data_IF_320650263711
#
_entry.id   IF_320650263711
#
_cell.length_a   1.000
_cell.length_b   1.000
_cell.length_c   1.000
_cell.angle_alpha   90.00
_cell.angle_beta   90.00
_cell.angle_gamma   90.00
#
_symmetry.space_group_name_H-M   'P 1'
#
loop_
_entity.id
_entity.type
_entity.pdbx_description
1 polymer ?
#
# COMPACT_ATOMS: atom_id res chain seq x y z
N UNK A 1 19.04 17.70 8.35
CA UNK A 1 19.54 16.31 7.42
C UNK A 1 18.83 15.08 8.16
N UNK A 2 17.78 14.44 7.04
CA UNK A 2 17.00 13.41 7.36
C UNK A 2 17.65 12.13 7.90
N UNK A 3 17.48 11.52 8.79
CA UNK A 3 18.55 10.52 9.35
C UNK A 3 17.69 9.23 8.77
N UNK A 4 18.03 8.52 7.57
CA UNK A 4 17.33 7.48 7.49
C UNK A 4 16.95 6.68 8.40
N UNK A 5 15.95 6.21 8.68
CA UNK A 5 15.66 5.00 9.62
C UNK A 5 15.54 3.37 9.05
N UNK A 6 16.17 2.80 9.99
CA UNK A 6 16.31 1.25 9.70
C UNK A 6 15.16 0.81 10.79
N UNK A 7 14.47 0.26 9.56
CA UNK A 7 13.05 -0.43 10.12
C UNK A 7 13.11 -1.76 10.86
N UNK A 8 14.54 -2.53 10.65
CA UNK A 8 14.57 -3.08 11.68
C UNK A 8 14.75 -3.03 12.66
N UNK A 9 16.14 -1.83 12.94
CA UNK A 9 16.49 -1.32 14.33
C UNK A 9 15.26 -0.50 15.30
N UNK A 10 14.22 0.18 14.44
CA UNK A 10 13.09 0.24 14.94
C UNK A 10 11.95 -0.46 15.26
N UNK A 11 11.96 -2.16 14.96
CA UNK A 11 10.84 -2.79 15.30
C UNK A 11 11.64 -3.33 16.42
N UNK A 12 13.24 -3.81 16.57
CA UNK A 12 13.76 -4.54 17.67
C UNK A 12 13.46 -3.46 19.23
N UNK A 13 13.55 -2.33 18.39
CA UNK A 13 13.45 -1.79 20.01
C UNK A 13 11.67 -1.27 20.88
N UNK A 14 10.95 -1.44 19.46
CA UNK A 14 9.79 -1.00 20.33
C UNK A 14 9.02 -2.45 20.08
N UNK A 15 9.31 -3.72 19.64
CA UNK A 15 8.66 -5.19 19.92
C UNK A 15 8.74 -5.47 21.55
N UNK A 16 8.17 -5.08 22.36
CA UNK A 16 8.15 -5.81 23.62
C UNK A 16 8.89 -7.60 24.16
N UNK A 17 9.49 -7.27 24.53
CA UNK A 17 10.25 -8.87 24.88
C UNK A 17 9.48 -10.35 25.38
N UNK A 18 8.89 -11.09 24.52
CA UNK A 18 8.12 -12.31 23.92
C UNK A 18 7.02 -12.38 22.94
N UNK A 19 7.17 -10.65 22.33
CA UNK A 19 6.38 -10.65 21.31
C UNK A 19 7.56 -11.22 19.78
N UNK A 20 9.14 -11.13 20.09
CA UNK A 20 9.56 -11.02 19.04
C UNK A 20 9.83 -12.23 18.39
N UNK A 21 9.73 -13.45 19.26
CA UNK A 21 9.75 -14.37 18.97
C UNK A 21 8.10 -14.51 17.67
N UNK A 22 6.85 -14.23 17.92
CA UNK A 22 6.16 -13.98 17.05
C UNK A 22 5.90 -13.03 16.03
N UNK A 23 6.89 -11.78 16.30
CA UNK A 23 7.06 -10.84 15.39
C UNK A 23 7.80 -11.42 13.50
N UNK A 24 9.03 -12.79 15.02
CA UNK A 24 10.15 -12.81 13.84
C UNK A 24 9.69 -13.93 13.23
N UNK A 25 8.83 -14.61 14.18
CA UNK A 25 8.55 -16.24 12.92
C UNK A 25 8.31 -15.75 11.55
N UNK A 26 8.48 -17.00 10.99
CA UNK A 26 7.72 -16.75 9.72
C UNK A 26 6.22 -17.06 9.60
N UNK A 27 5.86 -15.90 8.83
CA UNK A 27 4.38 -15.81 8.61
C UNK A 27 3.81 -17.26 8.43
N UNK A 28 2.40 -17.92 8.68
CA UNK A 28 1.92 -19.16 7.77
C UNK A 28 1.70 -18.75 6.33
N UNK A 29 1.72 -19.72 5.53
CA UNK A 29 1.50 -19.70 3.92
C UNK A 29 0.59 -18.64 4.09
N UNK A 30 1.14 -17.56 3.15
CA UNK A 30 -0.95 -16.84 2.26
C UNK A 30 -1.77 -17.72 2.07
N UNK A 31 -2.87 -17.82 2.65
CA UNK A 31 -3.94 -18.72 2.09
C UNK A 31 -4.53 -18.09 0.75
N UNK A 32 -4.13 -16.74 0.32
CA UNK A 32 -4.08 -16.44 -1.28
C UNK A 32 -3.01 -16.59 -1.81
N UNK A 33 -2.89 -17.44 -3.17
CA UNK A 33 -2.05 -17.76 -4.23
C UNK A 33 -1.94 -17.17 -5.75
N UNK A 34 -0.92 -17.60 -6.05
CA UNK A 34 -1.07 -16.64 -7.52
C UNK A 34 -0.19 -15.48 -7.39
N UNK A 35 -0.21 -14.27 -8.35
CA UNK A 35 0.73 -13.18 -8.66
C UNK A 35 1.04 -12.30 -6.89
N UNK A 36 -0.39 -12.38 -6.08
CA UNK A 36 0.02 -11.48 -5.19
C UNK A 36 0.44 -12.30 -3.98
N UNK A 37 1.07 -13.86 -3.85
CA UNK A 37 1.77 -14.15 -2.95
C UNK A 37 3.31 -13.43 -2.55
N UNK A 38 2.98 -13.95 -2.03
CA UNK A 38 4.26 -13.56 -0.96
C UNK A 38 5.74 -13.62 -1.68
N UNK A 39 6.26 -12.52 -1.75
CA UNK A 39 7.73 -12.67 -2.21
C UNK A 39 8.72 -13.83 -1.71
N UNK A 40 8.58 -14.88 -2.74
CA UNK A 40 10.06 -15.88 -2.19
C UNK A 40 11.41 -15.34 -1.87
N UNK A 41 11.37 -14.59 -2.28
CA UNK A 41 13.03 -13.59 -1.79
C UNK A 41 13.16 -12.82 -0.82
N UNK A 42 12.24 -12.28 -0.09
CA UNK A 42 11.84 -11.52 0.96
C UNK A 42 11.97 -12.69 2.05
N UNK A 43 12.20 -12.61 3.25
CA UNK A 43 12.52 -13.22 4.64
C UNK A 43 10.90 -12.77 5.52
N UNK A 44 10.37 -13.24 6.00
CA UNK A 44 9.14 -12.89 6.85
C UNK A 44 9.75 -11.62 7.98
N UNK A 45 10.90 -12.06 9.05
CA UNK A 45 11.58 -11.00 9.69
C UNK A 45 11.20 -9.30 8.15
N UNK A 46 11.92 -9.64 7.87
CA UNK A 46 12.57 -8.29 6.87
C UNK A 46 10.99 -8.13 6.25
N UNK A 47 10.19 -8.75 6.03
CA UNK A 47 8.93 -7.64 5.90
C UNK A 47 8.21 -7.37 7.13
N UNK A 48 8.10 -7.96 8.42
CA UNK A 48 7.40 -7.86 9.19
C UNK A 48 7.98 -6.12 9.71
N UNK A 49 9.60 -6.03 9.62
CA UNK A 49 9.95 -4.58 9.37
C UNK A 49 9.55 -3.34 8.25
N UNK A 50 9.11 -3.99 7.49
CA UNK A 50 8.67 -2.80 6.95
C UNK A 50 7.36 -2.17 6.80
N UNK A 51 6.50 -3.32 6.97
CA UNK A 51 5.06 -2.23 7.92
C UNK A 51 5.05 -3.51 8.88
N UNK A 52 4.64 -3.58 9.88
CA UNK A 52 4.36 -4.27 11.13
C UNK A 52 3.15 -4.74 11.21
N UNK A 53 1.95 -4.72 10.33
CA UNK A 53 1.23 -4.75 10.02
C UNK A 53 -0.09 -5.25 8.52
N UNK A 54 1.12 -5.21 7.91
CA UNK A 54 0.89 -5.50 6.49
C UNK A 54 2.10 -6.65 5.79
N UNK A 55 3.02 -7.19 6.55
CA UNK A 55 3.64 -7.70 6.47
C UNK A 55 3.84 -9.05 6.35
N UNK A 56 4.23 -9.42 5.62
CA UNK A 56 3.66 -11.44 4.91
C UNK A 56 2.68 -11.54 5.42
N UNK A 57 2.18 -12.53 5.85
CA UNK A 57 0.62 -12.63 6.35
C UNK A 57 -0.43 -12.57 7.51
N UNK A 58 0.48 -11.25 8.08
CA UNK A 58 -0.05 -10.95 9.41
C UNK A 58 -0.85 -9.55 9.00
N UNK A 59 -2.27 -9.93 10.26
CA UNK A 59 -2.79 -8.70 10.14
C UNK A 59 -2.77 -8.04 11.13
N UNK A 60 -3.03 -6.75 11.59
CA UNK A 60 -3.08 -5.57 12.63
C UNK A 60 -3.54 -6.54 14.14
N UNK A 61 -4.76 -7.58 13.81
CA UNK A 61 -5.30 -8.01 14.79
C UNK A 61 -4.22 -9.21 15.31
N UNK A 62 -3.60 -10.11 14.39
CA UNK A 62 -2.59 -11.01 14.45
C UNK A 62 -1.19 -10.43 15.27
N UNK A 63 -1.03 -9.29 14.51
CA UNK A 63 0.12 -8.89 15.58
C UNK A 63 -0.06 -8.27 16.87
N UNK A 64 -0.91 -7.62 17.11
CA UNK A 64 -1.01 -6.97 18.44
C UNK A 64 -1.51 -8.08 19.29
N UNK A 65 -2.57 -8.86 18.83
CA UNK A 65 -3.06 -10.02 19.26
C UNK A 65 -3.67 -9.84 20.92
N UNK A 66 -3.51 -9.82 22.05
CA UNK A 66 -4.07 -9.97 23.39
C UNK A 66 -3.04 -8.88 24.13
N UNK A 67 -2.18 -7.96 23.43
CA UNK A 67 -1.29 -7.00 23.99
C UNK A 67 -1.34 -5.75 23.76
N UNK A 68 -1.82 -5.16 24.73
CA UNK A 68 -2.86 -3.75 24.92
C UNK A 68 -1.18 -2.38 24.79
N UNK A 69 -0.25 -3.23 25.56
CA UNK A 69 0.96 -2.43 25.00
C UNK A 69 1.44 -2.11 23.81
N UNK A 70 1.18 -3.42 22.87
CA UNK A 70 1.71 -3.47 21.79
C UNK A 70 0.39 -2.58 20.31
N UNK A 71 -0.65 -3.22 20.77
CA UNK A 71 -1.86 -2.12 20.68
C UNK A 71 -1.71 -0.27 20.49
N UNK A 72 -1.24 -0.55 21.70
CA UNK A 72 -1.16 1.31 22.18
C UNK A 72 0.16 1.52 20.88
N UNK A 73 1.16 0.84 21.07
CA UNK A 73 2.42 1.38 20.32
C UNK A 73 2.12 2.16 18.88
N UNK A 74 0.99 0.58 18.27
CA UNK A 74 0.81 0.35 16.74
C UNK A 74 0.20 1.89 16.55
N UNK A 75 -0.97 1.97 17.25
CA UNK A 75 -2.12 2.17 17.10
C UNK A 75 -1.35 4.10 17.11
N UNK A 76 -0.63 4.56 17.90
CA UNK A 76 -0.28 6.00 18.48
C UNK A 76 0.91 5.99 17.26
N UNK A 77 2.14 4.89 17.21
CA UNK A 77 3.84 4.96 16.95
C UNK A 77 3.56 5.05 15.00
N UNK A 78 2.79 3.83 14.49
CA UNK A 78 2.78 3.25 13.50
C UNK A 78 1.13 3.64 12.76
N UNK A 79 0.21 3.53 13.12
CA UNK A 79 -0.84 3.61 12.18
C UNK A 79 -1.60 4.74 12.91
N UNK A 80 -1.62 5.32 14.03
CA UNK A 80 -2.66 5.99 14.99
C UNK A 80 -2.75 7.81 14.06
N UNK A 81 -1.19 8.04 13.48
CA UNK A 81 -1.14 9.34 12.67
C UNK A 81 -2.08 9.64 11.62
N UNK A 82 -2.48 7.84 11.29
CA UNK A 82 -3.51 7.80 9.83
C UNK A 82 -4.84 7.46 9.87
N UNK A 83 -5.57 7.61 11.36
CA UNK A 83 -6.58 6.83 11.36
C UNK A 83 -7.80 8.03 10.77
N UNK A 84 -7.20 9.50 10.41
CA UNK A 84 -8.00 10.56 10.05
C UNK A 84 -7.45 11.85 9.28
N UNK A 85 -8.04 11.68 7.95
CA UNK A 85 -7.20 12.18 7.04
C UNK A 85 -8.00 13.79 6.79
N UNK A 86 -7.43 14.58 6.28
CA UNK A 86 -7.60 16.15 6.00
C UNK A 86 -7.85 16.44 4.59
N UNK A 87 -8.04 17.95 4.47
CA UNK A 87 -8.75 18.44 3.08
C UNK A 87 -6.79 18.98 2.48
N UNK A 88 -7.42 18.10 1.33
CA UNK A 88 -6.10 18.07 0.28
C UNK A 88 -5.55 19.30 0.12
N UNK A 89 -4.11 19.40 -0.07
CA UNK A 89 -3.36 20.72 -0.41
C UNK A 89 -3.64 20.95 -1.98
N UNK A 90 -3.42 22.28 -2.48
CA UNK A 90 -3.22 22.71 -3.94
C UNK A 90 -2.45 21.92 -4.90
N UNK A 91 -1.45 21.76 -4.44
CA UNK A 91 -0.20 20.80 -5.19
C UNK A 91 -0.57 19.49 -5.16
N UNK A 92 -1.74 18.99 -4.79
CA UNK A 92 -2.03 17.59 -5.06
C UNK A 92 -1.99 16.08 -5.72
N UNK A 93 -2.54 17.19 -6.99
CA UNK A 93 -2.70 16.63 -8.26
C UNK A 93 -1.31 16.10 -8.68
N UNK A 94 -0.47 17.25 -9.02
CA UNK A 94 1.07 17.10 -9.23
C UNK A 94 1.86 16.35 -8.70
N UNK A 95 1.84 16.30 -7.39
CA UNK A 95 2.66 15.54 -6.65
C UNK A 95 2.57 14.02 -6.85
N UNK A 96 0.74 13.92 -6.71
CA UNK A 96 0.12 12.51 -7.10
C UNK A 96 0.79 11.74 -8.11
N UNK A 97 0.96 12.46 -9.21
CA UNK A 97 1.52 11.83 -10.78
C UNK A 97 2.62 11.99 -10.27
N UNK A 98 3.96 12.80 -10.19
CA UNK A 98 5.34 12.67 -9.76
C UNK A 98 5.60 11.48 -8.92
N UNK A 99 4.87 10.77 -7.57
CA UNK A 99 4.53 9.87 -6.62
C UNK A 99 4.40 8.66 -7.46
N UNK A 100 3.76 8.63 -8.61
CA UNK A 100 3.19 7.69 -9.20
C UNK A 100 4.33 7.08 -10.34
N UNK A 101 5.03 8.10 -11.00
CA UNK A 101 5.82 8.00 -12.05
C UNK A 101 7.07 7.18 -11.01
N UNK A 102 7.17 7.66 -9.52
CA UNK A 102 8.42 7.48 -9.22
C UNK A 102 8.15 5.65 -9.08
N UNK A 103 7.24 5.50 -8.04
CA UNK A 103 6.50 4.24 -7.83
C UNK A 103 6.83 3.00 -9.31
N UNK A 104 6.63 3.90 -10.22
CA UNK A 104 6.03 2.82 -11.28
C UNK A 104 7.46 2.88 -12.51
N UNK A 105 8.21 3.77 -12.40
CA UNK A 105 9.91 3.91 -13.17
C UNK A 105 10.69 3.70 -12.03
N UNK A 106 10.91 3.61 -10.76
CA UNK A 106 11.67 3.49 -9.86
C UNK A 106 11.78 2.28 -8.76
N UNK A 107 11.04 2.48 -8.21
CA UNK A 107 10.69 1.40 -7.16
C UNK A 107 10.61 -0.54 -7.89
N UNK A 108 9.13 -0.13 -8.63
CA UNK A 108 9.10 -1.51 -8.94
C UNK A 108 9.75 -1.84 -10.06
N UNK A 109 10.37 -1.72 -11.21
CA UNK A 109 11.28 -1.97 -11.89
C UNK A 109 12.33 -2.59 -11.25
N UNK A 110 12.97 -1.83 -10.16
CA UNK A 110 14.01 -2.71 -8.97
C UNK A 110 13.66 -3.86 -8.68
N UNK A 111 12.11 -3.95 -7.80
CA UNK A 111 11.65 -5.16 -7.52
C UNK A 111 11.57 -6.27 -8.10
N UNK A 112 10.96 -5.88 -9.41
CA UNK A 112 10.83 -6.62 -10.62
C UNK A 112 11.93 -7.58 -11.46
N UNK A 113 12.99 -6.71 -11.16
CA UNK A 113 14.01 -6.80 -11.63
C UNK A 113 14.84 -8.46 -10.99
N UNK A 114 14.37 -7.94 -9.59
CA UNK A 114 14.91 -9.27 -9.09
C UNK A 114 14.30 -11.07 -8.49
N UNK A 115 12.94 -10.39 -8.75
CA UNK A 115 12.18 -11.54 -8.53
C UNK A 115 10.67 -11.09 -9.28
N UNK A 116 10.47 -10.88 -10.36
CA UNK A 116 9.47 -10.18 -11.44
C UNK A 116 8.12 -10.10 -10.27
N UNK A 117 8.24 -9.41 -9.19
CA UNK A 117 6.86 -8.82 -8.26
C UNK A 117 7.14 -7.15 -8.75
N UNK A 118 6.07 -6.83 -8.63
CA UNK A 118 5.43 -5.00 -9.07
C UNK A 118 5.24 -4.88 -7.78
N UNK A 119 4.33 -5.18 -6.83
CA UNK A 119 3.50 -4.45 -5.67
C UNK A 119 4.55 -4.12 -5.07
N UNK A 120 3.92 -2.45 -4.23
CA UNK A 120 4.62 -2.14 -3.26
C UNK A 120 3.99 -2.02 -2.08
N UNK A 121 4.74 -1.52 -0.85
CA UNK A 121 4.04 -1.39 0.77
C UNK A 121 4.00 -0.26 1.13
N UNK A 122 2.78 0.57 2.28
CA UNK A 122 3.12 1.05 2.60
C UNK A 122 4.32 1.04 3.62
N UNK A 123 5.33 2.17 4.00
CA UNK A 123 6.39 2.41 4.99
C UNK A 123 6.08 3.87 5.73
N UNK A 124 6.47 3.24 7.21
CA UNK A 124 6.38 5.06 7.91
C UNK A 124 6.70 6.35 7.41
N UNK A 125 7.49 6.60 6.61
CA UNK A 125 7.88 7.78 5.94
C UNK A 125 7.36 7.93 4.72
N UNK A 126 6.34 7.01 4.11
CA UNK A 126 5.99 7.06 2.34
C UNK A 126 5.54 5.60 1.75
N UNK A 127 5.59 5.21 1.08
CA UNK A 127 5.70 3.76 0.11
C UNK A 127 7.21 3.23 0.12
N UNK A 128 7.34 2.07 -0.21
CA UNK A 128 8.57 1.30 -0.99
C UNK A 128 8.12 0.44 -1.40
N UNK A 129 9.01 -0.56 -1.74
CA UNK A 129 9.17 -2.02 -1.99
C UNK A 129 9.46 -2.67 -0.30
N UNK A 130 8.55 -4.06 -0.16
CA UNK A 130 9.17 -5.31 0.64
C UNK A 130 10.50 -5.23 1.05
N UNK A 131 10.98 -6.10 1.53
CA UNK A 131 12.68 -6.06 1.47
C UNK A 131 12.56 -7.64 0.73
N UNK A 132 13.43 -7.46 -0.34
CA UNK A 132 13.76 -8.42 -1.56
C UNK A 132 14.79 -9.12 -2.16
N UNK A 133 15.11 -9.65 -2.74
CA UNK A 133 16.59 -10.30 -3.25
C UNK A 133 17.54 -10.54 -2.09
N UNK A 134 18.78 -10.38 -1.69
CA UNK A 134 19.33 -10.61 -0.86
C UNK A 134 19.48 -9.28 0.31
N UNK A 135 18.07 -9.09 0.93
CA UNK A 135 18.09 -8.16 1.93
C UNK A 135 17.52 -6.95 1.38
N UNK A 136 17.60 -6.65 0.35
CA UNK A 136 17.34 -4.93 0.02
C UNK A 136 15.70 -4.63 0.04
N UNK A 137 15.60 -3.35 0.95
CA UNK A 137 14.70 -2.65 0.14
C UNK A 137 14.85 -0.94 -0.37
N UNK A 138 13.92 -0.62 -0.83
CA UNK A 138 13.66 0.90 -1.24
C UNK A 138 12.16 1.88 -1.17
N UNK A 139 12.28 2.59 -0.36
CA UNK A 139 11.52 3.47 0.37
C UNK A 139 11.66 4.65 -0.04
N UNK A 140 10.70 5.66 0.19
CA UNK A 140 10.64 7.10 0.35
C UNK A 140 10.00 7.02 1.74
N UNK A 141 11.18 8.42 2.52
CA UNK A 141 11.30 9.00 3.19
C UNK A 141 11.09 10.37 2.80
N UNK A 142 9.92 11.11 3.08
CA UNK A 142 9.84 12.71 2.68
C UNK A 142 10.06 12.31 1.11
N UNK A 143 11.01 13.54 0.74
CA UNK A 143 11.67 13.79 -0.63
C UNK A 143 12.51 13.18 -0.78
N UNK A 144 13.07 11.82 -0.37
CA UNK A 144 14.30 11.13 -0.32
C UNK A 144 13.96 9.91 -0.81
N UNK A 145 14.76 9.12 -1.34
CA UNK A 145 14.85 7.76 -1.56
C UNK A 145 15.66 7.70 -0.82
N UNK A 146 15.44 6.06 0.10
CA UNK A 146 16.43 5.44 0.70
C UNK A 146 16.31 4.31 0.38
N UNK A 147 17.99 3.60 0.06
CA UNK A 147 17.85 2.45 -0.81
C UNK A 147 18.83 1.51 0.33
N UNK A 148 18.52 0.56 1.31
CA UNK A 148 18.79 -0.45 2.37
C UNK A 148 19.15 -1.56 1.46
N UNK A 149 20.45 -1.69 2.04
CA UNK A 149 21.03 -3.41 1.26
C UNK A 149 21.42 -4.07 3.24
N UNK A 150 20.77 -4.74 3.45
CA UNK A 150 21.06 -5.44 4.67
C UNK A 150 20.87 -3.89 5.86
N UNK A 151 22.15 -3.82 6.71
CA UNK A 151 22.50 -2.92 7.30
C UNK A 151 23.22 -1.70 6.75
N UNK A 152 23.43 -1.49 5.60
CA UNK A 152 23.76 -0.42 4.58
C UNK A 152 22.32 0.45 4.50
N UNK A 153 22.88 1.45 4.48
CA UNK A 153 21.75 2.51 4.25
C UNK A 153 21.82 3.63 3.40
N UNK A 154 21.63 4.15 2.12
CA UNK A 154 21.93 4.89 1.14
C UNK A 154 20.76 6.02 0.93
N UNK A 155 20.81 6.98 1.21
CA UNK A 155 19.89 8.45 1.23
C UNK A 155 19.97 9.54 -0.24
N UNK A 156 19.32 9.54 -1.37
CA UNK A 156 19.51 10.54 -2.36
C UNK A 156 18.06 11.14 -2.28
N UNK A 157 18.44 12.58 -2.29
CA UNK A 157 17.51 13.63 -2.71
C UNK A 157 16.86 13.21 -4.09
N UNK A 158 15.47 13.53 -4.57
CA UNK A 158 14.78 12.84 -5.43
C UNK A 158 14.76 14.24 -6.38
N UNK A 159 15.50 14.70 -7.11
CA UNK A 159 15.67 15.66 -8.00
C UNK A 159 15.44 15.55 -9.67
N UNK A 160 15.52 14.07 -10.43
CA UNK A 160 14.87 13.57 -11.19
C UNK A 160 14.55 12.13 -11.59
N UNK A 161 14.10 11.61 -12.27
CA UNK A 161 13.40 9.77 -12.69
C UNK A 161 14.70 9.58 -12.62
N UNK A 162 15.93 10.13 -13.71
CA UNK A 162 16.90 9.44 -14.44
C UNK A 162 17.94 9.42 -12.89
N UNK A 163 17.55 10.54 -11.74
CA UNK A 163 19.13 10.49 -10.85
C UNK A 163 18.57 9.45 -9.84
N UNK A 164 16.75 9.48 -9.48
CA UNK A 164 16.26 7.93 -8.51
C UNK A 164 16.61 6.66 -8.79
N UNK A 165 16.63 6.33 -10.60
CA UNK A 165 16.63 5.30 -11.02
C UNK A 165 18.23 4.78 -10.77
N UNK A 166 19.28 6.33 -10.98
CA UNK A 166 20.50 5.70 -11.07
C UNK A 166 20.82 5.17 -9.01
N UNK A 167 19.94 5.68 -8.27
CA UNK A 167 20.30 5.51 -6.68
C UNK A 167 20.11 4.18 -6.52
N UNK A 168 18.82 3.91 -7.39
CA UNK A 168 18.11 2.54 -7.07
C UNK A 168 18.81 1.32 -7.84
N UNK A 169 19.93 1.65 -8.74
CA UNK A 169 20.68 0.69 -9.27
C UNK A 169 20.27 0.60 -10.52
N UNK A 170 19.23 1.13 -11.44
CA UNK A 170 18.37 0.32 -12.46
C UNK A 170 18.64 1.38 -13.48
N UNK A 171 18.51 1.65 -14.50
CA UNK A 171 18.71 1.92 -15.83
C UNK A 171 17.23 2.57 -15.59
N UNK A 172 16.74 3.59 -16.48
CA UNK A 172 15.84 4.57 -16.63
C UNK A 172 14.82 3.41 -18.21
N UNK A 173 13.68 2.85 -17.96
CA UNK A 173 12.80 2.08 -19.06
C UNK A 173 11.43 2.36 -19.20
N UNK A 174 10.96 3.08 -19.56
CA UNK A 174 9.72 3.83 -20.39
C UNK A 174 9.13 2.51 -20.67
N UNK A 175 9.72 1.00 -20.94
CA UNK A 175 8.34 0.25 -21.55
C UNK A 175 8.85 -1.30 -20.80
N UNK A 176 9.44 -1.01 -19.33
CA UNK A 176 10.13 -1.70 -18.15
C UNK A 176 9.08 -3.00 -18.46
N UNK A 177 7.40 -2.64 -18.11
CA UNK A 177 6.50 -3.65 -18.12
C UNK A 177 5.41 -3.44 -18.80
N UNK A 178 5.93 -3.97 -20.25
CA UNK A 178 4.50 -3.81 -21.20
C UNK A 178 3.30 -4.29 -20.86
N UNK A 179 2.66 -4.73 -20.54
CA UNK A 179 1.89 -5.31 -19.62
C UNK A 179 0.80 -4.07 -19.53
N UNK A 180 1.33 -3.33 -18.59
CA UNK A 180 0.95 -1.78 -18.24
C UNK A 180 1.58 -0.89 -19.06
N UNK A 181 1.93 -0.38 -20.26
CA UNK A 181 2.30 0.58 -21.10
C UNK A 181 2.05 1.88 -21.44
N UNK A 182 1.08 1.35 -21.36
CA UNK A 182 -0.58 2.44 -22.16
C UNK A 182 -0.91 3.24 -20.99
N UNK A 183 -0.94 2.29 -18.93
CA UNK A 183 -1.79 3.24 -18.49
C UNK A 183 -0.88 4.68 -18.03
N UNK A 184 0.60 4.55 -17.87
CA UNK A 184 1.35 5.57 -17.47
C UNK A 184 1.73 6.06 -18.62
N UNK A 185 2.07 7.46 -19.06
CA UNK A 185 3.12 8.10 -20.05
C UNK A 185 4.49 8.10 -19.54
N UNK A 186 4.92 7.82 -20.46
CA UNK A 186 6.35 8.00 -20.29
C UNK A 186 6.99 9.05 -19.80
N UNK A 187 7.59 8.96 -18.46
CA UNK A 187 8.63 10.54 -18.40
C UNK A 187 9.58 10.67 -18.74
N UNK A 188 9.50 12.06 -18.60
CA UNK A 188 11.24 12.59 -18.76
C UNK A 188 11.84 12.34 -18.09
N UNK A 189 13.15 11.66 -18.48
CA UNK A 189 13.87 11.40 -17.06
C UNK A 189 14.72 12.49 -16.41
N UNK A 190 15.11 13.36 -16.79
CA UNK A 190 15.64 14.69 -16.61
C UNK A 190 14.54 15.59 -16.37
N UNK A 191 13.61 15.67 -16.64
CA UNK A 191 12.69 16.60 -15.75
C UNK A 191 12.81 16.73 -14.04
N UNK A 192 12.98 17.85 -13.62
CA UNK A 192 12.77 18.20 -12.43
C UNK A 192 11.76 17.80 -11.95
N UNK A 193 11.85 16.64 -11.06
CA UNK A 193 10.52 16.54 -10.30
C UNK A 193 9.74 17.36 -9.22
N UNK A 194 8.58 17.95 -8.82
CA UNK A 194 7.77 18.41 -8.47
C UNK A 194 6.94 17.97 -7.22
N UNK A 195 7.76 18.06 -5.99
CA UNK A 195 7.34 17.38 -5.17
C UNK A 195 7.29 18.54 -4.13
N UNK A 196 5.84 18.45 -3.92
CA UNK A 196 4.99 19.39 -2.73
C UNK A 196 5.38 18.78 -1.15
N UNK A 197 5.87 19.41 0.20
CA UNK A 197 5.73 18.58 0.98
C UNK A 197 4.45 18.43 1.79
N UNK A 198 3.16 19.53 1.83
CA UNK A 198 2.05 19.20 1.93
C UNK A 198 1.30 18.06 1.23
N UNK A 199 1.77 18.10 0.00
CA UNK A 199 0.48 17.26 -0.76
C UNK A 199 1.64 15.64 -0.46
N UNK A 200 2.68 15.62 -0.32
CA UNK A 200 3.37 14.28 -0.19
C UNK A 200 2.45 13.53 1.34
N UNK A 201 2.91 14.34 2.42
CA UNK A 201 2.74 14.21 3.82
C UNK A 201 1.15 13.63 3.65
N UNK A 202 0.09 14.57 2.49
CA UNK A 202 -1.35 13.91 2.39
C UNK A 202 -1.43 12.42 1.73
N UNK A 203 -0.45 12.54 0.81
CA UNK A 203 -0.34 10.89 -0.49
C UNK A 203 -0.03 10.09 0.75
N UNK A 204 0.61 9.98 1.91
CA UNK A 204 1.45 9.08 2.53
C UNK A 204 0.44 8.75 3.61
N UNK A 205 -0.39 9.88 4.35
CA UNK A 205 -1.36 9.71 5.32
C UNK A 205 -2.72 8.82 4.70
N UNK A 206 -2.81 9.06 3.23
CA UNK A 206 -3.95 8.50 2.49
C UNK A 206 -3.39 6.92 2.57
N UNK A 207 -2.28 6.07 2.18
CA UNK A 207 -2.02 5.20 2.11
C UNK A 207 -1.61 4.61 3.58
N UNK A 208 -1.58 5.27 4.44
CA UNK A 208 -0.94 5.05 6.12
C UNK A 208 -2.65 4.48 6.30
N UNK A 209 -3.87 5.46 5.81
CA UNK A 209 -5.12 5.64 5.82
C UNK A 209 -5.93 4.04 5.75
N UNK A 210 -5.68 3.93 4.27
CA UNK A 210 -6.08 2.67 4.04
C UNK A 210 -5.18 1.48 4.11
N UNK A 211 -4.25 1.75 4.73
CA UNK A 211 -3.74 0.49 5.11
C UNK A 211 -4.29 -0.35 6.25
N UNK A 212 -4.54 0.92 7.12
CA UNK A 212 -5.48 0.67 8.71
C UNK A 212 -6.49 -0.11 7.90
N UNK A 213 -7.05 0.55 6.82
CA UNK A 213 -8.92 -0.03 6.97
C UNK A 213 -8.82 -1.45 6.54
N UNK A 214 -7.81 -1.42 5.21
CA UNK A 214 -7.59 -2.92 4.73
C UNK A 214 -7.01 -3.72 5.60
N UNK A 215 -6.35 -3.87 6.26
CA UNK A 215 -5.61 -4.62 7.18
C UNK A 215 -7.19 -4.98 8.76
N UNK A 216 -7.98 -4.16 9.14
CA UNK A 216 -8.98 -4.50 9.57
C UNK A 216 -10.04 -5.28 8.58
N UNK A 217 -10.12 -4.72 7.47
CA UNK A 217 -10.95 -5.55 6.82
C UNK A 217 -10.38 -6.81 6.64
N UNK A 218 -9.44 -7.60 6.44
CA UNK A 218 -8.48 -8.48 5.95
C UNK A 218 -9.10 -9.37 7.46
N UNK A 219 -8.63 -8.85 8.67
CA UNK A 219 -9.15 -9.63 10.01
C UNK A 219 -10.56 -9.72 10.31
N UNK A 220 -11.35 -9.22 9.33
CA UNK A 220 -12.34 -9.68 9.83
C UNK A 220 -12.64 -10.07 8.82
N UNK A 221 -11.83 -11.07 8.28
CA UNK A 221 -12.38 -11.96 6.49
C UNK A 221 -12.05 -13.35 7.19
N UNK A 222 -12.65 -14.17 6.69
CA UNK A 222 -12.78 -15.90 7.26
C UNK A 222 -11.92 -16.27 6.43
N UNK A 223 -11.13 -17.24 6.09
CA UNK A 223 -10.23 -18.06 5.56
C UNK A 223 -10.67 -18.36 4.14
N UNK A 224 -12.13 -18.84 3.89
CA UNK A 224 -12.76 -18.92 2.43
C UNK A 224 -12.26 -17.52 1.59
N UNK A 225 -12.69 -16.49 2.27
CA UNK A 225 -12.38 -15.33 1.51
C UNK A 225 -11.25 -15.32 0.83
N UNK A 226 -9.83 -15.97 1.47
CA UNK A 226 -8.72 -15.66 0.98
C UNK A 226 -8.46 -14.24 0.38
N UNK A 227 -7.63 -13.70 2.05
CA UNK A 227 -7.59 -12.05 1.34
C UNK A 227 -5.95 -11.93 1.02
N UNK A 228 -5.80 -11.00 0.06
CA UNK A 228 -4.61 -11.47 -0.50
C UNK A 228 -3.24 -9.92 0.85
N UNK A 229 -2.59 -9.58 0.01
CA UNK A 229 -2.01 -8.84 1.21
C UNK A 229 -2.30 -7.22 0.61
N UNK A 230 -2.53 -6.31 1.56
CA UNK A 230 -2.35 -5.02 1.25
C UNK A 230 -1.17 -4.65 1.21
N UNK A 231 -1.00 -3.93 -0.63
CA UNK A 231 -0.40 -3.74 -1.55
C UNK A 231 -0.54 -2.11 -2.15
N UNK A 232 0.45 -1.67 -2.24
CA UNK A 232 0.19 -0.49 -3.38
C UNK A 232 0.81 -1.30 -4.87
N UNK A 233 -0.29 -0.77 -5.64
CA UNK A 233 -0.20 -1.38 -7.10
C UNK A 233 0.44 -0.01 -8.10
N UNK A 234 1.88 0.09 -8.64
CA UNK A 234 2.17 0.87 -9.34
C UNK A 234 1.63 1.62 -10.43
N UNK A 235 0.64 0.33 -10.81
CA UNK A 235 0.54 0.77 -12.26
C UNK A 235 -1.04 1.31 -12.28
N UNK A 236 -1.74 1.43 -10.87
CA UNK A 236 -2.82 2.29 -10.27
C UNK A 236 -2.43 3.54 -9.48
N UNK A 237 -1.42 3.54 -8.94
CA UNK A 237 -0.88 3.98 -7.63
C UNK A 237 -2.02 3.95 -6.58
N UNK A 238 -2.60 2.71 -5.94
CA UNK A 238 -3.25 2.89 -5.49
C UNK A 238 -3.43 1.35 -4.27
N UNK A 239 -3.56 1.90 -2.85
CA UNK A 239 -3.47 0.92 -2.33
C UNK A 239 -4.55 -0.23 -1.89
N UNK A 240 -4.55 -1.36 -2.09
CA UNK A 240 -5.45 -2.20 -2.37
C UNK A 240 -5.44 -3.90 -1.82
N UNK A 241 -6.41 -4.70 -1.06
CA UNK A 241 -6.35 -5.74 -1.02
C UNK A 241 -7.30 -6.53 -1.82
N UNK A 242 -7.46 -7.78 -2.04
CA UNK A 242 -8.37 -8.78 -2.64
C UNK A 242 -8.67 -9.52 -1.83
N UNK A 243 -10.02 -9.82 -1.99
CA UNK A 243 -10.85 -11.14 -0.78
C UNK A 243 -11.79 -11.57 -1.47
N UNK A 244 -13.02 -12.27 -0.42
CA UNK A 244 -14.20 -13.09 -1.25
C UNK A 244 -14.05 -14.22 -1.74
N UNK A 245 -15.16 -15.78 -1.97
CA UNK A 245 -15.13 -16.41 -1.74
C UNK A 245 -14.92 -16.79 -3.53
N UNK A 246 -13.84 -17.39 -4.11
CA UNK A 246 -13.81 -17.15 -5.28
C UNK A 246 -14.71 -18.76 -5.89
N UNK A 247 -15.44 -19.57 -5.33
CA UNK A 247 -16.26 -20.80 -5.37
C UNK A 247 -17.60 -20.04 -5.74
N UNK A 248 -18.17 -18.84 -4.81
CA UNK A 248 -19.46 -18.36 -4.77
C UNK A 248 -19.18 -17.11 -6.05
N UNK A 249 -17.83 -16.92 -6.96
CA UNK A 249 -17.77 -15.78 -7.74
C UNK A 249 -18.38 -14.41 -6.85
N UNK A 250 -17.62 -14.72 -5.63
CA UNK A 250 -17.83 -13.22 -4.66
C UNK A 250 -16.40 -12.40 -4.33
N UNK A 251 -15.51 -12.79 -5.58
CA UNK A 251 -13.62 -11.97 -5.28
C UNK A 251 -14.40 -10.89 -5.80
N UNK A 252 -13.62 -9.71 -5.29
CA UNK A 252 -13.47 -8.37 -5.67
C UNK A 252 -12.42 -7.85 -5.21
N UNK A 253 -11.92 -6.52 -5.90
CA UNK A 253 -10.57 -5.89 -5.21
C UNK A 253 -11.43 -4.80 -4.01
N UNK A 254 -10.50 -4.61 -3.15
CA UNK A 254 -11.27 -3.67 -2.12
C UNK A 254 -9.88 -2.78 -1.94
N UNK A 255 -10.00 -1.00 -2.51
CA UNK A 255 -8.73 -0.33 -2.21
C UNK A 255 -8.96 1.22 -1.84
N UNK A 256 -8.38 1.87 -1.38
CA UNK A 256 -7.95 3.45 -1.71
C UNK A 256 -7.37 4.13 -2.50
N UNK A 257 -7.81 4.65 -3.54
CA UNK A 257 -6.95 5.50 -4.78
C UNK A 257 -6.66 6.86 -4.73
N UNK A 258 -5.54 7.44 -4.74
CA UNK A 258 -5.08 8.72 -4.46
C UNK A 258 -5.94 9.62 -5.76
N UNK A 259 -6.95 9.14 -6.42
CA UNK A 259 -7.52 9.56 -7.51
C UNK A 259 -6.78 9.68 -8.89
N UNK A 260 -7.46 9.49 -9.99
CA UNK A 260 -6.79 9.54 -11.57
C UNK A 260 -7.85 10.09 -12.16
N UNK A 261 -7.63 10.11 -13.36
CA UNK A 261 -8.48 10.79 -14.38
C UNK A 261 -9.44 11.16 -14.28
N UNK A 262 -10.60 9.87 -13.74
CA UNK A 262 -12.15 9.94 -13.59
C UNK A 262 -12.48 10.70 -12.61
N UNK A 263 -11.84 10.20 -11.15
CA UNK A 263 -11.91 10.72 -10.20
C UNK A 263 -10.57 11.58 -9.49
N UNK A 264 -10.70 12.80 -9.66
CA UNK A 264 -9.45 13.52 -9.72
C UNK A 264 -8.94 13.98 -8.03
N UNK A 265 -10.01 13.85 -6.88
CA UNK A 265 -9.72 13.49 -5.56
C UNK A 265 -9.87 12.07 -5.07
N UNK A 266 -8.65 11.50 -3.96
CA UNK A 266 -9.06 10.46 -3.22
C UNK A 266 -10.53 9.85 -3.19
N UNK A 267 -10.60 8.35 -3.32
CA UNK A 267 -12.08 7.64 -3.28
C UNK A 267 -11.27 6.48 -2.53
N UNK A 268 -12.62 5.83 -2.02
CA UNK A 268 -12.43 4.34 -1.92
C UNK A 268 -12.97 3.37 -3.03
N UNK A 269 -12.72 2.00 -3.31
CA UNK A 269 -13.52 1.71 -4.10
C UNK A 269 -13.92 0.14 -3.63
N UNK A 270 -14.40 -0.49 -4.26
CA UNK A 270 -14.41 -2.40 -4.55
C UNK A 270 -15.11 -2.45 -5.71
N UNK A 271 -14.16 -3.28 -6.55
CA UNK A 271 -14.12 -3.32 -7.73
C UNK A 271 -14.51 -5.34 -7.85
N UNK A 272 -15.34 -5.50 -8.07
CA UNK A 272 -16.33 -7.04 -8.27
C UNK A 272 -15.59 -7.17 -9.59
N UNK A 273 -15.25 -8.95 -9.51
CA UNK A 273 -14.68 -9.57 -10.47
C UNK A 273 -15.44 -10.23 -11.51
N UNK A 274 -16.64 -10.57 -10.79
CA UNK A 274 -17.63 -11.05 -11.53
C UNK A 274 -18.88 -9.64 -12.19
N UNK A 275 -19.96 -10.54 -12.66
CA UNK A 275 -21.07 -8.87 -13.28
C UNK A 275 -21.64 -9.12 -12.26
N UNK A 276 -21.72 -7.74 -11.82
CA UNK A 276 -22.80 -6.88 -10.84
C UNK A 276 -24.50 -6.57 -11.39
N UNK A 277 -25.57 -6.67 -10.52
CA UNK A 277 -26.65 -5.67 -11.17
C UNK A 277 -26.49 -4.10 -11.29
N UNK A 278 -26.01 -3.55 -12.27
CA UNK A 278 -26.03 -2.34 -12.42
C UNK A 278 -27.44 -1.25 -11.83
N UNK A 279 -28.97 -1.91 -11.14
CA UNK A 279 -30.06 -1.41 -11.30
C UNK A 279 -29.71 -1.67 -9.77
N UNK A 280 -28.98 -2.02 -8.80
CA UNK A 280 -28.89 -1.69 -7.67
C UNK A 280 -28.28 -0.60 -7.73
N UNK A 281 -28.71 0.56 -6.68
CA UNK A 281 -27.52 1.65 -6.09
C UNK A 281 -26.40 1.69 -5.63
N UNK A 282 -26.30 0.48 -4.74
CA UNK A 282 -24.86 -0.12 -4.34
C UNK A 282 -23.63 -0.01 -5.33
N UNK A 283 -23.89 -0.25 -6.55
CA UNK A 283 -22.84 -0.58 -7.48
C UNK A 283 -23.01 0.78 -8.43
N UNK A 284 -22.18 2.38 -7.41
CA UNK A 284 -22.77 3.85 -7.98
C UNK A 284 -21.31 4.17 -8.77
N UNK A 285 -20.36 3.40 -9.10
CA UNK A 285 -19.11 3.73 -9.65
C UNK A 285 -19.41 3.55 -11.18
N UNK A 286 -19.57 4.67 -12.45
CA UNK A 286 -19.77 5.20 -13.65
C UNK A 286 -18.61 4.52 -14.76
N UNK A 287 -17.65 4.45 -14.33
CA UNK A 287 -16.42 3.90 -14.38
C UNK A 287 -15.77 2.62 -14.45
N UNK A 288 -16.01 1.82 -13.53
CA UNK A 288 -15.26 0.53 -13.19
C UNK A 288 -16.56 -0.52 -12.80
N UNK A 289 -16.27 -1.57 -12.61
CA UNK A 289 -17.42 -2.49 -12.56
C UNK A 289 -17.27 -2.47 -10.77
N UNK A 290 -18.22 -1.49 -10.16
CA UNK A 290 -17.99 -1.89 -8.77
C UNK A 290 -18.50 -0.23 -7.98
N UNK A 291 -18.50 0.02 -7.07
CA UNK A 291 -18.76 0.64 -5.71
C UNK A 291 -17.15 1.98 -5.64
N UNK A 292 -17.99 2.84 -4.95
CA UNK A 292 -16.80 3.88 -4.56
C UNK A 292 -18.06 4.93 -3.83
N UNK A 293 -16.66 5.18 -2.05
CA UNK A 293 -17.07 6.32 -1.57
C UNK A 293 -16.45 7.40 -1.49
N UNK A 294 -16.35 8.61 -1.70
CA UNK A 294 -15.64 9.85 -2.29
C UNK A 294 -15.47 10.54 -1.03
N UNK A 295 -13.81 11.22 -1.16
CA UNK A 295 -13.14 11.60 -0.78
C UNK A 295 -14.09 12.48 0.54
N UNK A 296 -15.01 13.33 -0.10
CA UNK A 296 -15.53 14.22 0.65
C UNK A 296 -16.82 14.16 1.40
N UNK A 297 -17.57 12.94 1.13
CA UNK A 297 -18.33 12.02 2.73
C UNK A 297 -17.15 11.09 3.38
N UNK A 298 -15.96 10.82 2.94
CA UNK A 298 -15.12 10.42 4.41
C UNK A 298 -15.16 11.60 5.19
N UNK A 299 -14.43 12.74 4.42
CA UNK A 299 -13.82 14.18 5.36
C UNK A 299 -15.04 14.14 6.22
N UNK A 300 -16.13 14.51 5.84
CA UNK A 300 -17.57 14.53 6.60
C UNK A 300 -18.13 13.76 7.59
N UNK A 301 -17.06 12.68 7.99
CA UNK A 301 -17.64 11.77 8.80
C UNK A 301 -16.89 11.97 10.16
N UNK A 302 -17.65 11.77 11.41
CA UNK A 302 -16.86 11.86 12.39
C UNK A 302 -15.48 10.37 13.04
N UNK A 303 -16.19 9.48 12.38
CA UNK A 303 -15.12 8.14 12.46
C UNK A 303 -15.09 7.78 10.72
N UNK A 304 -13.78 8.40 10.61
CA UNK A 304 -13.62 8.45 9.04
C UNK A 304 -13.21 6.88 8.86
N UNK A 305 -12.41 5.99 9.98
CA UNK A 305 -12.05 4.27 9.88
C UNK A 305 -13.36 3.70 9.82
N UNK A 306 -14.39 3.77 10.85
CA UNK A 306 -15.83 3.33 10.73
C UNK A 306 -16.13 3.05 9.41
N UNK A 307 -16.72 4.52 9.14
CA UNK A 307 -17.46 4.84 7.23
C UNK A 307 -16.93 3.84 6.41
N UNK A 308 -15.38 3.97 6.14
CA UNK A 308 -14.58 3.09 5.61
C UNK A 308 -15.09 1.55 5.78
N UNK A 309 -14.50 1.37 6.77
CA UNK A 309 -14.68 -0.26 7.23
C UNK A 309 -16.01 -0.84 6.60
N UNK A 310 -17.18 0.37 7.39
CA UNK A 310 -18.81 0.00 6.77
C UNK A 310 -19.04 -0.19 5.75
N UNK A 311 -18.74 0.60 4.55
CA UNK A 311 -18.41 0.74 2.82
C UNK A 311 -18.12 -0.96 2.43
N UNK A 312 -17.14 -0.93 3.10
CA UNK A 312 -16.17 -2.15 2.54
C UNK A 312 -16.97 -3.53 2.80
N UNK A 313 -17.27 -3.57 3.94
CA UNK A 313 -17.94 -5.08 5.25
C UNK A 313 -19.49 -5.01 4.43
N UNK A 314 -20.14 -3.93 4.26
CA UNK A 314 -21.50 -3.96 3.55
C UNK A 314 -21.58 -4.31 1.85
N UNK A 315 -20.60 -4.04 0.95
CA UNK A 315 -20.43 -4.16 0.07
C UNK A 315 -20.09 -5.88 -0.25
N UNK A 316 -19.21 -6.07 0.72
CA UNK A 316 -18.50 -7.63 0.73
C UNK A 316 -19.75 -8.86 1.15
N UNK A 317 -20.97 -8.10 2.01
CA UNK A 317 -22.26 -9.02 2.78
C UNK A 317 -22.99 -9.24 0.74
N UNK A 318 -23.14 -7.95 0.44
CA UNK A 318 -24.12 -8.41 -1.04
C UNK A 318 -23.26 -9.42 -2.12
N UNK A 319 -21.87 -9.04 -1.96
CA UNK A 319 -21.03 -10.50 -3.16
C UNK A 319 -21.18 -11.76 -2.40
N UNK A 320 -21.15 -11.78 -1.14
CA UNK A 320 -21.51 -13.24 -0.21
C UNK A 320 -22.61 -13.89 -0.47
N UNK A 321 -23.96 -12.59 -0.29
CA UNK A 321 -25.30 -13.17 -0.51
C UNK A 321 -25.84 -13.98 -1.99
N UNK A 322 -25.30 -13.51 -3.08
CA UNK A 322 -25.22 -13.71 -4.75
C UNK A 322 -24.44 -15.38 -4.55
#
# INVERSE_FOLDING_TARGET
>A
MITARNPRAEAQEFVPTGYEARVLEPSPPAVHTGEFTDDPTARSEAQLIVSALTNGDLTWTQVVGQNSQLEGWARSGWLGPWDRLAALPGDYTTTRETLHQIAYFVLSPARHRANTKIGLRFTRGGFGTPFFGSDQQMRLEGSSLVVQRGEAVEVSTLTTIGAACQAAGIDYRPDWYPRFRDQLPAADPDRELRLAEPAQEAIYALFGFGCLVLEELRARSEPRHQPSYVQIWPEHFDIATELGDPERQARASYGVSPGDDHHPEPYLYVAAWSEIDRRDPLWNDPHFNGASLGYRQLLESEDQVATALEFYLRIREVLSAE
#
